data_IF_301100131977
#
_entry.id   IF_301100131977
#
_cell.length_a   1.000
_cell.length_b   1.000
_cell.length_c   1.000
_cell.angle_alpha   90.00
_cell.angle_beta   90.00
_cell.angle_gamma   90.00
#
_symmetry.space_group_name_H-M   'P 1'
#
loop_
_entity.id
_entity.type
_entity.pdbx_description
1 polymer ?
#
# COMPACT_ATOMS: atom_id res chain seq x y z
N UNK A 1 22.02 -24.79 -7.02
CA UNK A 1 21.22 -24.19 -7.43
C UNK A 1 19.67 -23.26 -6.71
N UNK A 2 19.88 -22.37 -6.84
CA UNK A 2 18.94 -21.71 -5.17
C UNK A 2 18.41 -20.21 -5.77
N UNK A 3 18.60 -19.80 -6.70
CA UNK A 3 18.54 -18.52 -7.58
C UNK A 3 17.11 -18.42 -8.13
N UNK A 4 16.69 -19.48 -8.55
CA UNK A 4 15.12 -19.14 -9.44
C UNK A 4 14.28 -18.96 -8.40
N UNK A 5 14.16 -19.43 -7.49
CA UNK A 5 12.64 -19.33 -6.63
C UNK A 5 12.68 -17.89 -5.64
N UNK A 6 13.78 -16.88 -5.73
CA UNK A 6 14.01 -15.88 -4.90
C UNK A 6 13.56 -14.63 -5.94
N UNK A 7 13.75 -15.34 -7.51
CA UNK A 7 13.13 -14.32 -7.95
C UNK A 7 11.61 -14.34 -8.49
N UNK A 8 11.22 -15.44 -8.54
CA UNK A 8 9.53 -15.34 -8.66
C UNK A 8 8.85 -14.54 -7.63
N UNK A 9 9.47 -14.96 -6.28
CA UNK A 9 8.95 -13.80 -5.30
C UNK A 9 8.94 -12.83 -4.92
N UNK A 10 10.24 -12.51 -5.50
CA UNK A 10 10.38 -11.07 -6.05
C UNK A 10 9.13 -10.45 -6.95
N UNK A 11 9.07 -11.11 -8.20
CA UNK A 11 8.29 -10.95 -9.48
C UNK A 11 7.18 -10.68 -9.11
N UNK A 12 6.40 -11.55 -8.34
CA UNK A 12 4.97 -11.20 -7.67
C UNK A 12 4.85 -10.11 -6.93
N UNK A 13 5.82 -9.66 -5.98
CA UNK A 13 5.56 -8.48 -5.32
C UNK A 13 5.50 -7.30 -5.90
N UNK A 14 6.52 -7.49 -7.10
CA UNK A 14 6.35 -6.35 -8.05
C UNK A 14 4.97 -6.37 -8.85
N UNK A 15 4.53 -7.41 -9.25
CA UNK A 15 3.30 -7.55 -9.47
C UNK A 15 2.40 -6.82 -9.02
N UNK A 16 2.10 -7.53 -7.68
CA UNK A 16 1.43 -6.29 -6.77
C UNK A 16 1.07 -5.01 -6.96
N UNK A 17 2.55 -4.71 -7.14
CA UNK A 17 2.53 -3.21 -6.84
C UNK A 17 2.34 -2.53 -8.01
N UNK A 18 2.98 -2.74 -8.95
CA UNK A 18 1.81 -2.77 -10.39
C UNK A 18 0.99 -2.39 -10.21
N UNK A 19 0.17 -3.85 -10.07
CA UNK A 19 -1.77 -3.58 -10.09
C UNK A 19 -2.21 -2.88 -8.76
N UNK A 20 -1.36 -2.09 -7.99
CA UNK A 20 -2.03 -1.76 -7.01
C UNK A 20 -2.36 -0.32 -7.74
N UNK A 21 -1.32 0.78 -8.22
CA UNK A 21 -0.92 1.53 -8.31
C UNK A 21 -1.92 1.64 -10.25
N UNK A 22 -2.60 0.62 -10.84
CA UNK A 22 -3.11 0.12 -11.70
C UNK A 22 -4.62 0.62 -11.68
N UNK A 23 -4.41 -0.20 -10.73
CA UNK A 23 -6.16 -0.19 -9.93
C UNK A 23 -6.33 1.50 -9.28
N UNK A 24 -5.92 1.95 -8.43
CA UNK A 24 -5.61 3.10 -7.43
C UNK A 24 -6.01 3.96 -8.98
N UNK A 25 -5.08 4.28 -10.03
CA UNK A 25 -5.63 5.18 -11.03
C UNK A 25 -6.83 4.77 -11.98
N UNK A 26 -6.69 3.80 -12.19
CA UNK A 26 -8.43 3.40 -12.88
C UNK A 26 -9.92 4.07 -12.15
N UNK A 27 -9.66 3.55 -10.54
CA UNK A 27 -10.73 4.24 -9.74
C UNK A 27 -10.69 5.31 -9.62
N UNK A 28 -9.79 6.43 -9.31
CA UNK A 28 -10.09 7.42 -9.12
C UNK A 28 -9.91 8.39 -10.34
N UNK A 29 -9.09 8.38 -11.22
CA UNK A 29 -9.47 8.92 -12.49
C UNK A 29 -9.98 8.66 -13.69
N UNK A 30 -10.44 7.49 -13.85
CA UNK A 30 -11.35 6.88 -14.61
C UNK A 30 -12.63 6.52 -14.26
N UNK A 31 -13.09 6.37 -13.02
CA UNK A 31 -14.27 5.49 -12.67
C UNK A 31 -14.70 6.18 -11.37
N UNK A 32 -14.07 7.41 -11.20
CA UNK A 32 -14.22 8.06 -10.26
C UNK A 32 -15.50 8.72 -10.24
N UNK A 33 -16.94 9.13 -11.35
CA UNK A 33 -17.58 9.17 -11.57
C UNK A 33 -18.31 8.82 -11.58
N UNK A 34 -18.24 7.42 -12.07
CA UNK A 34 -18.81 5.78 -11.72
C UNK A 34 -19.99 5.59 -10.04
N UNK A 35 -19.12 5.74 -9.14
CA UNK A 35 -19.64 5.20 -7.70
C UNK A 35 -19.71 6.75 -6.57
N UNK A 36 -20.40 6.11 -5.57
CA UNK A 36 -20.37 7.23 -4.37
C UNK A 36 -18.97 7.40 -3.98
N UNK A 37 -18.91 8.59 -3.52
CA UNK A 37 -17.72 9.28 -2.81
C UNK A 37 -17.30 8.35 -1.97
N UNK A 38 -18.00 7.73 -1.09
CA UNK A 38 -18.06 7.00 0.23
C UNK A 38 -17.24 5.80 -0.16
N UNK A 39 -18.34 5.10 -1.34
CA UNK A 39 -17.38 3.74 -1.62
C UNK A 39 -16.08 3.64 -2.47
N UNK A 40 -15.31 4.95 -2.40
CA UNK A 40 -14.56 5.38 -3.49
C UNK A 40 -13.34 5.39 -2.25
N UNK A 41 -13.54 6.06 -1.15
CA UNK A 41 -13.16 6.21 0.16
C UNK A 41 -13.05 5.29 1.16
N UNK A 42 -13.77 3.81 0.99
CA UNK A 42 -13.33 2.80 1.47
C UNK A 42 -12.80 1.98 0.81
N UNK A 43 -12.68 2.18 -0.51
CA UNK A 43 -12.43 0.98 -1.04
C UNK A 43 -10.65 1.35 -1.84
N UNK A 44 -10.62 2.91 -1.45
CA UNK A 44 -9.20 3.48 -1.42
C UNK A 44 -7.93 2.56 -0.27
N UNK A 45 -8.46 1.83 0.85
CA UNK A 45 -7.94 1.06 1.64
C UNK A 45 -7.57 -0.26 0.70
N UNK A 46 -8.09 -1.23 -0.50
CA UNK A 46 -7.53 -2.11 -0.76
C UNK A 46 -6.35 -1.86 -2.13
N UNK A 47 -6.20 -0.59 -3.09
CA UNK A 47 -4.94 -0.30 -3.41
C UNK A 47 -3.63 -0.01 -2.51
N UNK A 48 -4.33 0.77 -1.46
CA UNK A 48 -3.12 1.19 -0.27
C UNK A 48 -2.38 -0.47 0.04
N UNK A 49 -3.46 -1.22 1.07
CA UNK A 49 -3.18 -2.42 1.26
C UNK A 49 -2.30 -3.20 0.63
N UNK A 50 -2.69 -3.35 -0.84
CA UNK A 50 -1.50 -4.11 -1.93
C UNK A 50 -0.69 -3.12 -2.26
N UNK A 51 -0.67 -2.44 -2.20
CA UNK A 51 0.69 -1.66 -2.32
C UNK A 51 1.54 -1.61 -0.96
N UNK A 52 0.91 -1.68 -0.29
CA UNK A 52 2.34 -1.91 1.31
C UNK A 52 2.51 -3.35 1.49
N UNK A 53 1.32 -4.27 0.78
CA UNK A 53 1.89 -5.72 0.83
C UNK A 53 3.01 -6.03 -0.23
N UNK A 54 3.08 -5.61 -1.03
CA UNK A 54 3.83 -5.20 -2.39
C UNK A 54 5.36 -4.77 -1.85
N UNK A 55 5.40 -3.52 -0.82
CA UNK A 55 6.54 -2.53 -0.71
C UNK A 55 7.35 -3.74 0.75
N UNK A 56 6.58 -3.80 1.20
CA UNK A 56 7.08 -4.76 2.52
C UNK A 56 7.72 -6.05 2.00
N UNK A 57 7.08 -6.83 0.70
CA UNK A 57 7.18 -8.21 0.45
C UNK A 57 8.63 -7.70 -0.15
N UNK A 58 8.92 -7.20 -0.89
CA UNK A 58 10.43 -6.47 -1.19
C UNK A 58 11.64 -6.22 -0.47
N UNK A 59 10.89 -5.52 0.53
CA UNK A 59 11.52 -4.62 1.54
C UNK A 59 12.02 -5.95 2.57
N UNK A 60 11.36 -6.72 2.71
CA UNK A 60 11.71 -8.13 3.38
C UNK A 60 13.15 -8.74 3.18
N UNK A 61 13.18 -9.21 2.43
CA UNK A 61 14.62 -9.96 2.42
C UNK A 61 15.90 -8.97 3.03
N UNK A 62 15.51 -7.67 2.63
CA UNK A 62 16.53 -6.45 2.46
C UNK A 62 16.19 -5.83 4.45
N UNK A 63 15.72 -6.12 4.79
CA UNK A 63 15.32 -5.59 6.40
C UNK A 63 15.63 -6.63 7.31
N UNK A 64 15.53 -8.33 6.78
CA UNK A 64 15.50 -9.06 8.22
C UNK A 64 16.88 -9.15 8.30
N UNK A 65 16.99 -8.76 9.46
CA UNK A 65 18.50 -9.10 10.60
C UNK A 65 18.82 -10.00 10.69
N UNK A 66 19.85 -10.25 10.52
CA UNK A 66 21.39 -11.15 10.97
C UNK A 66 21.49 -11.57 12.89
N UNK A 67 20.30 -12.09 13.36
CA UNK A 67 21.04 -12.36 14.92
C UNK A 67 20.15 -12.52 15.75
N UNK A 68 19.88 -13.49 16.58
CA UNK A 68 19.16 -13.87 17.48
C UNK A 68 17.97 -12.61 18.04
N UNK A 69 18.23 -11.44 18.45
CA UNK A 69 17.91 -10.42 19.46
C UNK A 69 17.01 -9.20 18.60
N UNK A 70 16.54 -9.56 17.01
CA UNK A 70 16.18 -8.52 16.51
C UNK A 70 14.99 -8.66 16.20
N UNK A 71 14.13 -9.85 16.62
CA UNK A 71 12.50 -9.92 16.42
C UNK A 71 11.69 -8.47 16.46
N UNK A 72 11.89 -8.04 17.76
CA UNK A 72 11.29 -6.68 18.11
C UNK A 72 11.76 -4.98 17.31
N UNK A 73 12.75 -5.01 17.01
CA UNK A 73 13.44 -3.85 15.96
C UNK A 73 12.74 -4.00 14.55
N UNK A 74 12.74 -5.53 13.71
CA UNK A 74 12.18 -5.55 12.97
C UNK A 74 10.70 -4.93 12.98
N UNK A 75 10.05 -5.76 13.37
CA UNK A 75 8.49 -5.74 14.23
C UNK A 75 8.03 -3.98 14.02
N UNK A 76 9.00 -3.37 15.12
CA UNK A 76 9.07 -2.03 14.79
C UNK A 76 9.17 -0.84 14.11
N UNK A 77 10.55 -1.45 12.86
CA UNK A 77 10.70 -0.74 11.50
C UNK A 77 9.81 -0.95 10.66
N UNK A 78 9.09 -1.99 10.52
CA UNK A 78 7.85 -2.27 9.48
C UNK A 78 7.06 -1.01 10.16
N UNK A 79 6.50 -1.41 11.72
CA UNK A 79 5.24 -0.63 11.45
C UNK A 79 5.21 1.02 11.65
N UNK A 80 6.95 1.48 11.85
CA UNK A 80 6.86 2.67 11.44
C UNK A 80 7.23 2.81 9.63
N UNK A 81 7.44 2.29 9.15
CA UNK A 81 7.08 2.57 7.68
C UNK A 81 5.93 2.44 7.56
N UNK A 82 5.46 1.29 7.89
CA UNK A 82 3.52 1.39 7.58
C UNK A 82 3.01 2.57 7.53
N UNK A 83 3.42 2.77 9.00
CA UNK A 83 2.47 4.46 9.99
C UNK A 83 2.67 5.59 8.48
N UNK A 84 3.98 5.81 8.18
CA UNK A 84 4.55 6.60 7.02
C UNK A 84 3.87 6.44 5.84
N UNK A 85 3.97 5.19 5.36
CA UNK A 85 2.78 5.16 3.99
C UNK A 85 1.40 5.30 4.29
N UNK A 86 1.09 5.09 5.70
CA UNK A 86 -0.47 5.30 5.87
C UNK A 86 -1.03 6.46 5.71
N UNK A 87 0.04 7.87 6.48
CA UNK A 87 0.05 8.91 6.35
C UNK A 87 0.25 9.46 4.84
N UNK A 88 0.75 9.03 4.20
CA UNK A 88 0.72 9.47 2.81
C UNK A 88 -0.63 8.98 2.14
N UNK A 89 -1.09 7.87 2.22
CA UNK A 89 -2.58 7.31 2.32
C UNK A 89 -3.39 8.72 2.59
N UNK A 90 -3.37 9.09 3.68
CA UNK A 90 -4.88 9.89 4.75
C UNK A 90 -4.30 11.10 4.10
N UNK A 91 -3.60 12.07 3.60
CA UNK A 91 -2.96 13.08 3.58
C UNK A 91 -2.55 13.71 2.13
N UNK A 92 -1.89 12.26 1.03
CA UNK A 92 -2.06 12.71 -0.11
C UNK A 92 -3.24 12.40 -1.17
N UNK A 93 -3.11 10.85 -0.96
CA UNK A 93 -4.21 10.25 -2.12
C UNK A 93 -5.72 10.52 -1.31
N UNK A 94 -5.77 10.62 -0.55
CA UNK A 94 -7.30 11.05 0.46
C UNK A 94 -7.93 12.26 -0.08
N UNK A 95 -7.01 13.69 0.11
CA UNK A 95 -7.62 15.14 -0.49
C UNK A 95 -7.94 15.15 -1.65
N UNK A 96 -6.43 13.97 -2.66
CA UNK A 96 -7.01 14.23 -3.98
C UNK A 96 -8.21 13.15 -4.89
N UNK A 97 -9.06 12.52 -3.71
CA UNK A 97 -10.15 12.15 -4.00
C UNK A 97 -11.21 12.89 -3.58
N UNK A 98 -11.29 13.19 -2.35
CA UNK A 98 -12.14 14.06 -1.90
C UNK A 98 -11.41 15.17 -1.27
N UNK A 99 -11.30 16.47 -1.61
CA UNK A 99 -10.94 17.41 -1.18
C UNK A 99 -11.27 17.94 0.30
N UNK A 100 -12.42 17.84 0.36
CA UNK A 100 -13.61 17.82 1.38
C UNK A 100 -13.82 16.81 2.44
N UNK A 101 -12.97 16.42 2.90
CA UNK A 101 -13.35 14.47 3.63
C UNK A 101 -14.85 14.73 4.55
N UNK A 102 -15.17 15.79 5.10
CA UNK A 102 -16.45 16.30 5.64
C UNK A 102 -17.75 15.89 4.62
N UNK A 103 -17.55 16.59 4.25
CA UNK A 103 -19.13 16.81 2.76
C UNK A 103 -18.73 15.57 2.54
N UNK A 104 -17.95 14.63 1.97
CA UNK A 104 -17.99 13.57 1.53
C UNK A 104 -18.56 12.48 2.38
N UNK A 105 -18.49 12.15 3.77
CA UNK A 105 -18.57 11.47 4.88
C UNK A 105 -19.71 11.54 4.63
N UNK A 106 -20.16 12.79 4.17
CA UNK A 106 -22.12 13.19 4.40
C UNK A 106 -21.86 13.73 6.18
N UNK A 107 -20.86 14.05 7.05
CA UNK A 107 -21.33 14.64 8.18
C UNK A 107 -20.41 16.12 8.23
#
# INVERSE_FOLDING_TARGET
MKTTKGNITKRIFWVLLILSIVIGYIFYNFLQGQFSLKFLIFFSGVPFLLFATGAFGLLWPKIKPKGDEIYITHALVVGVIFIVLFFIHVWIILPHICPDFGSCLGV
#
